data_IF_837199047545
#
_entry.id   IF_837199047545
#
_cell.length_a   1.000
_cell.length_b   1.000
_cell.length_c   1.000
_cell.angle_alpha   90.00
_cell.angle_beta   90.00
_cell.angle_gamma   90.00
#
_symmetry.space_group_name_H-M   'P 1'
#
loop_
_entity.id
_entity.type
_entity.pdbx_description
1 polymer ?
#
# COMPACT_ATOMS: atom_id res chain seq x y z
N UNK A 1 2.37 19.42 16.94
CA UNK A 1 2.53 19.42 18.36
C UNK A 1 2.86 18.03 18.85
N UNK A 2 3.91 18.24 19.89
CA UNK A 2 4.94 17.37 20.03
C UNK A 2 4.69 16.49 21.45
N UNK A 3 3.62 14.95 20.99
CA UNK A 3 3.19 14.72 22.42
C UNK A 3 4.02 14.30 23.21
N UNK A 4 3.53 13.96 24.60
CA UNK A 4 4.33 12.82 25.37
C UNK A 4 4.58 11.48 24.83
N UNK A 5 3.94 10.72 24.06
CA UNK A 5 3.56 9.51 23.30
C UNK A 5 4.93 9.75 21.86
N UNK A 6 4.70 10.44 21.37
CA UNK A 6 5.71 11.03 20.39
C UNK A 6 7.31 11.14 20.66
N UNK A 7 7.77 11.27 21.92
CA UNK A 7 8.60 11.00 22.90
C UNK A 7 8.65 9.50 23.10
N UNK A 8 7.54 8.93 23.44
CA UNK A 8 8.06 7.73 24.04
C UNK A 8 8.33 6.75 23.09
N UNK A 9 7.70 7.25 21.78
CA UNK A 9 7.89 5.83 20.56
C UNK A 9 9.42 6.48 20.50
N UNK A 10 9.85 7.76 20.18
CA UNK A 10 11.02 8.52 19.78
C UNK A 10 12.06 7.16 20.99
N UNK A 11 12.14 7.22 21.86
CA UNK A 11 12.75 6.61 23.09
C UNK A 11 13.03 5.03 22.76
N UNK A 12 11.65 4.06 22.27
CA UNK A 12 11.73 2.98 22.30
C UNK A 12 11.95 2.33 20.56
N UNK A 13 11.76 3.66 19.70
CA UNK A 13 12.05 3.03 18.22
C UNK A 13 13.72 3.08 18.19
N UNK A 14 14.78 4.36 18.91
CA UNK A 14 15.92 4.04 19.10
C UNK A 14 16.82 2.47 19.63
N UNK A 15 16.19 2.48 20.78
CA UNK A 15 16.24 1.07 21.55
C UNK A 15 16.59 -0.13 20.07
N UNK A 16 15.66 -0.03 19.05
CA UNK A 16 15.49 -1.22 18.36
C UNK A 16 16.48 -0.76 17.04
N UNK A 17 16.69 0.49 16.80
CA UNK A 17 17.27 0.98 15.88
C UNK A 17 18.46 0.14 15.04
N UNK A 18 19.03 -0.09 13.83
CA UNK A 18 19.84 -0.61 13.02
C UNK A 18 20.43 0.64 11.98
N UNK A 19 21.50 0.21 11.41
CA UNK A 19 22.01 0.70 10.61
C UNK A 19 21.32 0.00 9.07
N UNK A 20 20.82 1.10 8.23
CA UNK A 20 19.73 0.94 6.92
C UNK A 20 21.31 0.82 5.77
N UNK A 21 21.26 -0.07 5.31
CA UNK A 21 22.29 -0.44 4.02
C UNK A 21 22.07 0.33 2.56
N UNK A 22 20.80 0.52 2.64
CA UNK A 22 19.84 1.57 1.27
C UNK A 22 19.84 2.75 1.53
N UNK A 23 19.82 3.30 3.46
CA UNK A 23 19.69 4.83 3.54
C UNK A 23 20.64 5.44 4.89
N UNK A 24 21.50 5.54 4.41
CA UNK A 24 22.76 5.67 5.95
C UNK A 24 22.20 6.56 7.16
N UNK A 25 21.45 7.54 6.64
CA UNK A 25 21.44 8.54 7.18
C UNK A 25 19.79 8.53 7.83
N UNK A 26 19.09 7.39 7.71
CA UNK A 26 17.58 6.93 8.02
C UNK A 26 17.43 6.30 9.57
N UNK A 27 16.80 6.99 9.54
CA UNK A 27 16.72 5.61 11.58
C UNK A 27 15.55 4.63 11.04
N UNK A 28 16.28 3.97 11.08
CA UNK A 28 15.31 2.36 10.75
C UNK A 28 15.41 1.26 11.62
N UNK A 29 14.41 0.64 11.65
CA UNK A 29 14.39 -0.77 12.88
C UNK A 29 14.22 -1.88 11.81
N UNK A 30 14.81 -3.16 11.57
CA UNK A 30 14.83 -4.16 10.85
C UNK A 30 14.00 -5.18 10.73
N UNK A 31 13.14 -5.99 10.19
CA UNK A 31 12.01 -6.32 10.24
C UNK A 31 11.95 -7.61 10.97
N UNK A 32 13.13 -8.04 11.34
CA UNK A 32 13.06 -9.08 12.44
C UNK A 32 13.26 -8.48 13.88
N UNK A 33 13.20 -7.39 14.14
CA UNK A 33 12.56 -6.63 15.32
C UNK A 33 11.20 -5.97 15.73
N UNK A 34 10.73 -5.67 14.18
CA UNK A 34 9.34 -4.71 14.40
C UNK A 34 8.32 -4.78 15.17
N UNK A 35 8.13 -6.73 15.31
CA UNK A 35 7.29 -7.07 16.22
C UNK A 35 7.28 -6.33 18.09
N UNK A 36 8.91 -7.11 18.18
CA UNK A 36 9.22 -6.45 19.65
C UNK A 36 8.75 -5.21 19.82
N UNK A 37 9.27 -4.02 19.13
CA UNK A 37 8.90 -2.96 18.78
C UNK A 37 7.75 -2.57 19.00
N UNK A 38 6.72 -2.98 18.10
CA UNK A 38 5.16 -2.91 18.72
C UNK A 38 4.94 -3.33 19.83
N UNK A 39 5.21 -4.68 20.55
CA UNK A 39 4.77 -5.24 21.79
C UNK A 39 5.40 -3.94 22.44
N UNK A 40 6.62 -3.44 23.00
CA UNK A 40 7.37 -2.61 23.39
C UNK A 40 6.40 -1.11 23.64
N UNK A 41 6.01 -1.17 22.68
CA UNK A 41 4.36 0.43 22.43
C UNK A 41 3.20 0.12 23.06
N UNK A 42 3.18 -1.32 23.19
CA UNK A 42 1.76 -1.84 23.63
C UNK A 42 0.63 -2.58 23.17
N UNK A 43 1.37 -2.38 21.51
CA UNK A 43 0.94 -2.56 20.02
C UNK A 43 1.18 -4.08 19.63
N UNK A 44 0.96 -5.37 20.40
CA UNK A 44 1.51 -6.62 20.11
C UNK A 44 0.48 -6.90 18.31
N UNK A 45 1.84 -7.06 17.66
CA UNK A 45 1.33 -7.77 16.51
C UNK A 45 1.26 -9.16 15.72
N UNK A 46 0.55 -9.80 15.06
CA UNK A 46 1.07 -11.37 14.51
C UNK A 46 2.00 -10.97 13.04
N UNK A 47 2.37 -12.49 12.85
CA UNK A 47 3.78 -12.09 11.95
C UNK A 47 3.00 -11.56 10.83
N UNK A 48 2.15 -12.42 10.54
CA UNK A 48 1.58 -11.44 9.52
C UNK A 48 1.29 -10.15 9.20
N UNK A 49 0.64 -9.38 10.20
CA UNK A 49 0.63 -7.95 9.99
C UNK A 49 1.98 -7.28 9.94
N UNK A 50 3.07 -7.92 10.96
CA UNK A 50 4.45 -7.55 10.70
C UNK A 50 5.10 -7.30 9.09
N UNK A 51 4.10 -8.23 8.66
CA UNK A 51 5.04 -8.42 7.19
C UNK A 51 4.32 -6.95 6.21
N UNK A 52 2.98 -7.44 6.39
CA UNK A 52 2.55 -6.21 5.91
C UNK A 52 2.64 -4.87 6.26
N UNK A 53 3.24 -4.43 7.50
CA UNK A 53 3.30 -3.16 8.18
C UNK A 53 4.68 -2.42 7.44
N UNK A 54 6.04 -3.80 7.31
CA UNK A 54 7.20 -3.43 6.93
C UNK A 54 7.31 -3.43 5.38
N UNK A 55 6.35 -3.45 4.51
CA UNK A 55 5.64 -3.32 3.12
C UNK A 55 5.45 -1.50 2.96
N UNK A 56 4.31 -1.32 4.21
CA UNK A 56 4.17 0.21 3.95
C UNK A 56 5.03 0.46 4.43
N UNK A 57 6.00 1.00 5.90
CA UNK A 57 6.68 1.58 6.23
C UNK A 57 7.95 1.50 6.21
N UNK A 58 8.86 0.25 5.31
CA UNK A 58 9.89 0.26 4.68
C UNK A 58 10.26 1.10 3.61
N UNK A 59 9.79 1.53 3.26
CA UNK A 59 9.53 2.67 1.61
C UNK A 59 11.03 1.56 0.63
N UNK A 60 10.63 -0.17 0.51
CA UNK A 60 11.35 -0.85 0.05
C UNK A 60 12.26 -1.05 1.15
N UNK A 61 12.72 -0.89 2.32
CA UNK A 61 13.69 -1.76 3.02
C UNK A 61 13.30 -2.65 3.41
N UNK A 62 13.89 -3.78 4.44
CA UNK A 62 13.91 -4.99 5.21
C UNK A 62 13.50 -4.55 6.77
N UNK A 63 12.40 -3.64 6.68
CA UNK A 63 12.46 -3.11 7.72
C UNK A 63 11.47 -1.85 8.19
N UNK A 64 11.41 -1.36 9.22
CA UNK A 64 10.49 0.29 8.92
C UNK A 64 11.25 1.62 9.63
N UNK A 65 10.88 2.59 8.81
CA UNK A 65 11.63 3.85 9.01
C UNK A 65 10.51 4.64 9.76
N UNK A 66 11.21 5.91 10.84
CA UNK A 66 11.06 6.21 11.83
C UNK A 66 10.28 7.16 11.43
N UNK A 67 10.28 8.07 10.81
CA UNK A 67 9.44 8.90 9.73
C UNK A 67 7.88 8.64 9.84
N UNK A 68 7.87 7.31 8.98
CA UNK A 68 6.73 6.67 8.12
C UNK A 68 6.07 6.01 9.37
N UNK A 69 6.82 5.35 10.63
CA UNK A 69 6.40 4.93 11.65
C UNK A 69 5.13 5.56 13.07
N UNK A 70 5.89 7.04 12.68
CA UNK A 70 5.55 8.05 13.74
C UNK A 70 4.08 8.70 13.51
N UNK A 71 4.29 8.80 11.81
CA UNK A 71 2.97 9.38 11.01
C UNK A 71 1.80 8.33 11.06
N UNK A 72 2.41 6.87 10.95
CA UNK A 72 1.42 5.81 11.31
C UNK A 72 0.64 5.86 12.38
N UNK A 73 1.85 6.06 14.30
CA UNK A 73 1.21 5.58 15.31
C UNK A 73 0.72 7.03 15.57
N UNK A 74 0.67 8.06 14.83
CA UNK A 74 0.36 9.66 15.48
C UNK A 74 -1.22 9.49 15.39
N UNK A 75 -1.22 8.92 14.28
CA UNK A 75 -3.28 8.97 13.55
C UNK A 75 -3.51 9.65 12.56
N UNK A 76 -1.80 10.73 12.04
CA UNK A 76 -1.57 11.47 11.16
C UNK A 76 -1.94 10.74 9.64
N UNK A 77 -2.11 9.56 9.80
CA UNK A 77 -2.12 8.77 8.25
C UNK A 77 -3.55 8.80 8.64
N UNK A 78 -4.54 9.70 7.83
CA UNK A 78 -5.89 9.69 7.58
C UNK A 78 -5.67 8.02 6.46
N UNK A 79 -5.26 7.19 6.80
CA UNK A 79 -4.83 6.22 5.45
C UNK A 79 -5.95 5.27 5.42
N UNK A 80 -6.11 4.76 3.71
CA UNK A 80 -6.97 4.53 3.61
C UNK A 80 -7.08 2.71 4.14
N UNK A 81 -7.90 2.33 5.34
CA UNK A 81 -8.06 0.76 5.98
C UNK A 81 -8.13 0.17 4.88
N UNK A 82 -7.94 -1.15 5.25
CA UNK A 82 -7.98 -2.99 4.58
C UNK A 82 -9.50 -2.73 4.67
N UNK A 83 -10.51 -2.43 5.42
CA UNK A 83 -11.49 -2.71 5.05
C UNK A 83 -12.58 -1.05 4.18
N UNK A 84 -11.41 -0.43 4.01
CA UNK A 84 -11.84 1.11 2.82
C UNK A 84 -10.97 0.32 1.29
N UNK A 85 -10.18 -0.47 1.45
CA UNK A 85 -9.77 -0.53 -0.19
C UNK A 85 -10.61 -2.19 -0.23
N UNK A 86 -11.00 -3.25 0.43
CA UNK A 86 -11.50 -4.34 0.19
C UNK A 86 -13.33 -3.73 -0.04
N UNK A 87 -13.17 -2.66 0.34
CA UNK A 87 -14.85 -2.28 -0.20
C UNK A 87 -14.67 -1.59 -1.43
N UNK A 88 -13.71 -1.00 -2.15
CA UNK A 88 -13.37 -0.26 -3.39
C UNK A 88 -12.96 -1.89 -4.29
N UNK A 89 -12.13 -2.86 -4.01
CA UNK A 89 -12.35 -4.03 -4.40
C UNK A 89 -13.71 -4.73 -5.00
N UNK A 90 -14.23 -5.03 -3.82
CA UNK A 90 -15.46 -5.42 -4.68
C UNK A 90 -16.68 -4.14 -5.27
N UNK A 91 -16.64 -3.14 -5.26
CA UNK A 91 -17.09 -2.02 -5.74
C UNK A 91 -16.70 -2.33 -7.34
N UNK A 92 -14.72 -2.68 -7.90
CA UNK A 92 -14.64 -2.84 -8.90
C UNK A 92 -15.00 -3.49 -9.64
N UNK A 93 -14.75 -4.92 -8.54
CA UNK A 93 -14.80 -6.44 -9.13
C UNK A 93 -16.36 -6.61 -9.39
N UNK A 94 -16.88 -5.92 -9.23
CA UNK A 94 -18.62 -5.81 -9.78
C UNK A 94 -18.56 -6.14 -11.30
N UNK A 95 -19.12 -6.60 -11.85
CA UNK A 95 -19.31 -6.69 -13.27
C UNK A 95 -20.44 -5.90 -13.66
N UNK A 96 -20.83 -4.85 -14.42
CA UNK A 96 -21.99 -4.33 -14.62
C UNK A 96 -22.44 -5.51 -15.97
N UNK A 97 -22.82 -6.63 -15.41
CA UNK A 97 -23.55 -7.35 -16.65
C UNK A 97 -25.00 -7.51 -16.26
N UNK A 98 -26.05 -7.56 -16.82
CA UNK A 98 -27.67 -7.84 -16.69
C UNK A 98 -27.89 -9.10 -15.92
N UNK A 99 -28.09 -9.00 -14.57
CA UNK A 99 -28.64 -10.05 -13.61
C UNK A 99 -28.57 -11.27 -13.00
N UNK A 100 -26.72 -10.82 -13.04
CA UNK A 100 -26.16 -11.81 -12.02
C UNK A 100 -24.65 -11.00 -11.13
N UNK A 101 -24.50 -10.44 -9.86
CA UNK A 101 -23.48 -10.00 -9.42
C UNK A 101 -22.55 -11.50 -9.68
N UNK A 102 -21.86 -11.24 -10.34
CA UNK A 102 -20.41 -12.47 -10.39
C UNK A 102 -19.22 -11.62 -9.83
N UNK A 103 -18.79 -12.22 -8.84
CA UNK A 103 -17.64 -11.42 -8.27
C UNK A 103 -16.57 -12.49 -8.72
N UNK A 104 -15.48 -12.64 -9.53
CA UNK A 104 -14.35 -13.65 -9.79
C UNK A 104 -13.22 -13.19 -8.38
N UNK A 105 -13.35 -11.97 -7.45
CA UNK A 105 -12.37 -11.80 -6.67
C UNK A 105 -11.29 -12.00 -7.24
N UNK A 106 -11.03 -11.25 -8.66
CA UNK A 106 -10.21 -10.83 -9.32
C UNK A 106 -10.16 -9.09 -9.77
N UNK A 107 -9.96 -7.85 -9.73
CA UNK A 107 -10.03 -7.17 -10.91
C UNK A 107 -9.11 -6.72 -11.54
N UNK A 108 -9.10 -6.69 -12.50
CA UNK A 108 -8.61 -6.47 -13.82
C UNK A 108 -8.10 -4.59 -14.21
N UNK A 109 -6.48 -4.36 -14.75
CA UNK A 109 -6.34 -3.06 -14.92
C UNK A 109 -7.68 -2.17 -15.33
N UNK A 110 -8.23 -2.66 -16.61
CA UNK A 110 -9.18 -2.73 -17.47
C UNK A 110 -10.52 -2.11 -16.66
N UNK A 111 -10.67 -2.76 -15.72
CA UNK A 111 -11.51 -2.40 -14.71
C UNK A 111 -11.31 -1.33 -13.90
N UNK A 112 -10.44 -1.53 -13.68
CA UNK A 112 -9.65 0.05 -12.41
C UNK A 112 -9.86 1.14 -13.25
N UNK A 113 -9.45 1.12 -14.13
CA UNK A 113 -9.03 2.31 -16.00
C UNK A 113 -11.04 2.63 -15.83
N UNK A 114 -11.84 1.86 -16.02
CA UNK A 114 -12.93 2.08 -16.29
C UNK A 114 -13.72 2.45 -15.21
N UNK A 115 -13.31 2.19 -13.61
CA UNK A 115 -13.96 2.86 -12.67
C UNK A 115 -13.46 4.15 -12.88
N UNK A 116 -12.51 4.66 -12.56
CA UNK A 116 -11.85 5.73 -12.24
C UNK A 116 -12.15 6.98 -13.70
N UNK A 117 -12.62 6.25 -14.94
CA UNK A 117 -12.69 7.08 -15.54
C UNK A 117 -14.43 7.47 -15.47
N UNK A 118 -15.43 6.69 -15.13
CA UNK A 118 -16.59 7.10 -14.38
C UNK A 118 -16.33 7.99 -13.22
N UNK A 119 -15.63 8.01 -12.15
CA UNK A 119 -15.30 8.66 -11.49
C UNK A 119 -14.62 10.04 -11.93
N UNK A 120 -13.61 10.45 -12.96
CA UNK A 120 -12.64 11.12 -13.48
C UNK A 120 -12.73 11.10 -14.68
N UNK A 121 -13.21 12.01 -15.78
CA UNK A 121 -13.04 12.14 -17.00
C UNK A 121 -11.55 11.99 -17.76
N UNK A 122 -10.50 12.58 -17.01
CA UNK A 122 -9.36 12.46 -16.51
C UNK A 122 -8.83 10.79 -17.46
N UNK A 123 -9.09 9.99 -16.55
CA UNK A 123 -9.14 8.05 -16.55
C UNK A 123 -9.52 7.93 -18.32
N UNK A 124 -10.87 8.53 -18.39
CA UNK A 124 -11.85 8.09 -19.80
C UNK A 124 -10.72 9.08 -21.19
N UNK A 125 -9.89 10.13 -20.79
CA UNK A 125 -9.23 10.42 -22.10
C UNK A 125 -8.64 9.55 -23.08
N UNK A 126 -8.71 9.59 -24.16
CA UNK A 126 -7.38 9.06 -24.79
C UNK A 126 -6.24 9.61 -25.78
N UNK A 127 -5.19 9.14 -25.07
CA UNK A 127 -3.78 9.53 -26.11
C UNK A 127 -2.50 10.02 -24.42
N UNK A 128 -1.82 10.51 -24.80
CA UNK A 128 -0.50 10.22 -23.65
C UNK A 128 -0.51 11.16 -22.70
N UNK A 129 -1.40 12.02 -22.57
CA UNK A 129 -1.97 12.75 -21.43
C UNK A 129 -2.97 12.31 -20.59
N UNK A 130 -3.40 11.21 -21.34
CA UNK A 130 -4.89 10.63 -20.43
C UNK A 130 -4.58 9.98 -19.03
N UNK A 131 -5.09 9.79 -18.01
CA UNK A 131 -4.95 9.17 -16.88
C UNK A 131 -4.84 7.66 -16.87
N UNK A 132 -5.31 7.04 -17.69
CA UNK A 132 -5.33 5.49 -18.04
C UNK A 132 -3.64 5.25 -18.19
N UNK A 133 -3.07 6.10 -19.44
CA UNK A 133 -1.54 5.74 -19.19
C UNK A 133 -0.83 5.91 -18.12
N UNK A 134 -1.16 7.64 -17.54
CA UNK A 134 0.06 7.26 -16.25
C UNK A 134 -0.53 6.50 -15.03
N UNK A 135 -1.40 6.16 -15.07
CA UNK A 135 -1.88 5.03 -14.05
C UNK A 135 -1.29 3.48 -14.52
N UNK A 136 -0.96 2.97 -16.08
CA UNK A 136 -0.04 2.28 -16.41
C UNK A 136 1.47 2.28 -16.35
N UNK A 137 1.67 3.09 -16.42
CA UNK A 137 3.38 3.51 -16.19
C UNK A 137 3.61 3.33 -14.64
N UNK A 138 2.89 4.26 -14.01
CA UNK A 138 2.47 4.31 -12.39
C UNK A 138 2.63 2.80 -11.82
N UNK A 139 1.65 2.12 -12.21
CA UNK A 139 1.24 0.02 -12.10
C UNK A 139 2.81 -0.24 -12.64
N UNK A 140 3.73 -0.23 -13.76
CA UNK A 140 4.93 -0.57 -14.35
C UNK A 140 5.70 -0.19 -13.16
N UNK A 141 6.32 0.79 -12.69
CA UNK A 141 7.47 1.18 -11.97
C UNK A 141 6.89 0.58 -10.36
N UNK A 142 5.82 0.59 -9.66
CA UNK A 142 5.35 0.29 -8.57
C UNK A 142 5.36 -1.38 -8.78
N UNK A 143 5.11 -1.63 -9.30
CA UNK A 143 4.96 -3.57 -9.66
C UNK A 143 6.44 -3.57 -9.74
N UNK A 144 7.43 -3.68 -10.40
CA UNK A 144 8.72 -3.64 -10.12
C UNK A 144 9.63 -3.32 -9.67
N UNK A 145 9.58 -2.23 -9.04
CA UNK A 145 10.28 -1.51 -7.63
C UNK A 145 10.03 -2.09 -6.51
N UNK A 146 8.61 -2.98 -6.06
CA UNK A 146 8.22 -3.24 -4.74
C UNK A 146 8.15 -4.90 -5.25
N UNK A 147 8.49 -5.27 -6.52
CA UNK A 147 8.33 -7.05 -6.77
C UNK A 147 6.75 -7.52 -6.20
N UNK A 148 5.80 -6.58 -6.69
CA UNK A 148 4.67 -7.10 -6.73
C UNK A 148 4.48 -8.28 -7.58
N UNK A 149 3.66 -9.98 -7.06
CA UNK A 149 3.75 -10.45 -7.91
C UNK A 149 2.05 -10.41 -8.44
N UNK A 150 1.93 -10.26 -9.73
CA UNK A 150 0.39 -9.77 -10.62
C UNK A 150 0.36 -10.59 -11.61
N UNK A 151 -0.78 -11.42 -11.55
CA UNK A 151 -0.87 -12.55 -12.56
C UNK A 151 -1.43 -11.51 -14.09
N UNK A 152 -1.02 -11.79 -15.46
CA UNK A 152 -1.55 -11.55 -16.50
C UNK A 152 -2.68 -12.27 -17.22
N UNK A 153 -3.82 -11.35 -17.71
CA UNK A 153 -4.76 -12.41 -18.46
C UNK A 153 -3.80 -12.52 -19.93
N UNK A 154 -5.17 -13.60 -20.68
CA UNK A 154 -4.82 -14.22 -22.33
C UNK A 154 -4.89 -12.55 -23.08
N UNK A 155 -4.95 -11.41 -22.66
CA UNK A 155 -5.45 -10.23 -23.29
C UNK A 155 -4.10 -9.27 -22.97
N UNK A 156 -3.17 -9.84 -22.00
CA UNK A 156 -2.36 -8.55 -21.72
C UNK A 156 -3.29 -8.38 -20.30
N UNK A 157 -3.65 -7.72 -20.28
CA UNK A 157 -4.51 -7.11 -19.18
C UNK A 157 -4.08 -7.80 -17.73
N UNK A 158 -3.51 -6.32 -17.01
CA UNK A 158 -2.79 -7.37 -15.54
C UNK A 158 -4.08 -7.71 -14.44
N UNK A 159 -4.04 -8.10 -13.46
CA UNK A 159 -5.09 -9.32 -12.83
C UNK A 159 -4.62 -9.10 -11.11
N UNK A 160 -5.28 -8.15 -10.12
CA UNK A 160 -5.06 -7.72 -9.32
C UNK A 160 -5.80 -8.51 -8.49
N UNK A 161 -5.42 -9.33 -7.63
CA UNK A 161 -6.38 -10.42 -6.52
C UNK A 161 -6.43 -9.23 -4.84
N UNK A 162 -7.31 -9.56 -4.64
CA UNK A 162 -7.55 -8.66 -2.97
C UNK A 162 -6.12 -8.28 -2.43
N UNK A 163 -5.18 -9.25 -2.15
CA UNK A 163 -3.97 -9.22 -1.55
C UNK A 163 -3.12 -7.94 -2.34
N UNK A 164 -2.95 -8.13 -3.75
CA UNK A 164 -2.21 -7.54 -4.62
C UNK A 164 -3.09 -5.92 -4.72
N UNK A 165 -4.38 -5.93 -4.73
CA UNK A 165 -4.24 -4.67 -4.73
C UNK A 165 -4.64 -3.78 -3.58
N UNK A 166 -4.27 -4.54 -2.14
CA UNK A 166 -4.59 -3.56 -1.07
C UNK A 166 -3.03 -2.89 -1.20
N UNK A 167 -2.00 -3.82 -1.58
CA UNK A 167 -0.64 -3.54 -1.44
C UNK A 167 -0.25 -2.42 -2.60
N UNK A 168 -1.23 -2.52 -3.68
CA UNK A 168 -1.33 -1.32 -4.67
C UNK A 168 -1.37 0.08 -3.91
N UNK A 169 -2.89 -0.12 -3.64
CA UNK A 169 -3.65 0.94 -3.04
C UNK A 169 -3.05 1.55 -1.82
N UNK A 170 -2.25 0.87 -1.19
CA UNK A 170 -0.88 2.11 -0.22
C UNK A 170 -0.26 2.58 -0.27
N UNK A 171 0.27 1.79 -1.53
CA UNK A 171 1.83 2.55 -2.09
C UNK A 171 0.94 3.61 -2.85
N UNK A 172 0.18 3.92 -3.29
CA UNK A 172 -0.74 5.23 -3.96
C UNK A 172 -1.04 6.38 -3.53
N UNK A 173 -1.32 5.22 -2.05
CA UNK A 173 -1.44 6.89 -1.22
C UNK A 173 -0.57 7.44 -0.26
N UNK A 174 0.59 6.51 -0.37
CA UNK A 174 1.80 7.09 0.36
C UNK A 174 2.62 8.32 -0.60
N UNK A 175 2.19 8.26 -1.70
CA UNK A 175 2.71 9.44 -2.70
C UNK A 175 2.17 10.46 -3.11
N UNK A 176 0.90 10.56 -1.79
CA UNK A 176 0.25 11.99 -1.96
C UNK A 176 0.49 12.77 -0.36
#
# INVERSE_FOLDING_TARGET
>A
MNTARDREIANVFGMYEAVCEGRKDARFIPSERVADFFAQIGTPMREQEVKDLVLELGDGEDGILYHLTVEHLSGGGGGITDQMIDAVFVDIDKEDGEGSSKYDNVVSEDEVCAKLAGANPFFGADGPMGGAEQLTDWLDYTIASHKIQVTVAEDGSRCFTPHTFRLLMRLGTALL
#
